data_IF_426694378495
#
_entry.id   IF_426694378495
#
_cell.length_a   1.000
_cell.length_b   1.000
_cell.length_c   1.000
_cell.angle_alpha   90.00
_cell.angle_beta   90.00
_cell.angle_gamma   90.00
#
_symmetry.space_group_name_H-M   'P 1'
#
loop_
_entity.id
_entity.type
_entity.pdbx_description
1 polymer ?
#
# COMPACT_ATOMS: atom_id res chain seq x y z
N UNK A 1 -55.43 -65.81 -31.46
CA UNK A 1 -55.46 -64.59 -32.41
C UNK A 1 -55.14 -63.45 -31.54
N UNK A 2 -54.09 -63.17 -31.35
CA UNK A 2 -53.80 -61.85 -30.42
C UNK A 2 -52.87 -60.58 -30.80
N UNK A 3 -53.70 -59.40 -30.92
CA UNK A 3 -53.51 -58.30 -31.18
C UNK A 3 -52.41 -58.21 -29.85
N UNK A 4 -51.27 -57.22 -30.33
CA UNK A 4 -50.37 -56.54 -29.65
C UNK A 4 -49.83 -55.41 -29.84
N UNK A 5 -50.16 -54.01 -28.58
CA UNK A 5 -49.52 -52.63 -28.84
C UNK A 5 -49.75 -51.62 -29.73
N UNK A 6 -50.17 -50.52 -29.02
CA UNK A 6 -48.39 -50.02 -28.29
C UNK A 6 -48.79 -49.32 -27.03
N UNK A 7 -48.45 -48.66 -26.40
CA UNK A 7 -48.50 -47.73 -25.57
C UNK A 7 -47.26 -46.53 -25.85
N UNK A 8 -47.99 -45.54 -26.22
CA UNK A 8 -46.71 -44.29 -27.05
C UNK A 8 -46.53 -43.77 -25.42
N UNK A 9 -44.82 -44.27 -24.84
CA UNK A 9 -44.31 -43.82 -24.25
C UNK A 9 -43.18 -42.17 -24.60
N UNK A 10 -43.35 -41.90 -25.80
CA UNK A 10 -42.29 -41.09 -26.24
C UNK A 10 -43.32 -39.75 -25.95
N UNK A 11 -42.27 -38.60 -25.22
CA UNK A 11 -42.90 -37.16 -25.28
C UNK A 11 -43.56 -37.29 -23.81
N UNK A 12 -42.96 -37.87 -22.56
CA UNK A 12 -42.65 -37.30 -21.15
C UNK A 12 -41.57 -36.37 -20.72
N UNK A 13 -40.56 -35.76 -22.38
CA UNK A 13 -39.96 -35.26 -22.11
C UNK A 13 -40.40 -33.73 -22.44
N UNK A 14 -41.16 -33.25 -21.23
CA UNK A 14 -41.24 -31.71 -20.76
C UNK A 14 -41.39 -31.98 -19.41
N UNK A 15 -40.48 -31.71 -18.79
CA UNK A 15 -40.24 -31.85 -17.15
C UNK A 15 -40.34 -30.26 -17.50
N UNK A 16 -41.44 -29.30 -17.15
CA UNK A 16 -41.29 -28.34 -17.13
C UNK A 16 -40.87 -27.80 -15.55
N UNK A 17 -39.17 -27.91 -15.38
CA UNK A 17 -38.44 -27.59 -14.40
C UNK A 17 -38.08 -26.03 -14.88
N UNK A 18 -39.15 -24.87 -14.99
CA UNK A 18 -38.99 -23.94 -14.79
C UNK A 18 -39.16 -23.25 -13.12
N UNK A 19 -38.67 -24.27 -12.32
CA UNK A 19 -38.58 -23.42 -11.24
C UNK A 19 -38.24 -22.38 -11.22
N UNK A 20 -38.99 -20.88 -11.07
CA UNK A 20 -38.19 -20.33 -10.97
C UNK A 20 -37.48 -19.67 -10.15
N UNK A 21 -36.34 -19.27 -10.91
CA UNK A 21 -35.18 -18.61 -9.87
C UNK A 21 -35.15 -17.54 -9.30
N UNK A 22 -35.83 -17.82 -8.17
CA UNK A 22 -35.64 -16.34 -7.42
C UNK A 22 -34.41 -16.48 -6.74
N UNK A 23 -33.34 -16.15 -8.17
CA UNK A 23 -32.02 -15.25 -7.61
C UNK A 23 -32.65 -14.00 -7.68
N UNK A 24 -33.37 -13.42 -6.79
CA UNK A 24 -32.64 -12.21 -6.60
C UNK A 24 -31.28 -11.77 -6.01
N UNK A 25 -30.84 -11.98 -6.99
CA UNK A 25 -29.08 -11.42 -6.84
C UNK A 25 -29.72 -9.88 -6.39
N UNK A 26 -28.56 -9.78 -4.87
CA UNK A 26 -28.73 -8.57 -4.07
C UNK A 26 -27.46 -7.42 -5.33
N UNK A 27 -28.48 -6.55 -5.74
CA UNK A 27 -28.08 -5.58 -6.75
C UNK A 27 -27.66 -4.55 -5.55
N UNK A 28 -27.93 -4.63 -3.94
CA UNK A 28 -27.13 -3.74 -2.76
C UNK A 28 -25.93 -3.69 -2.77
N UNK A 29 -24.95 -4.59 -3.73
CA UNK A 29 -23.51 -5.06 -3.81
C UNK A 29 -22.81 -3.61 -4.28
N UNK A 30 -23.82 -2.79 -4.64
CA UNK A 30 -22.91 -1.57 -5.57
C UNK A 30 -22.45 -0.04 -4.70
N UNK A 31 -22.91 -0.27 -3.79
CA UNK A 31 -22.62 1.10 -2.69
C UNK A 31 -21.31 0.39 -1.73
N UNK A 32 -21.19 -0.73 -1.34
CA UNK A 32 -20.12 -1.19 -0.69
C UNK A 32 -18.73 -1.04 -1.67
N UNK A 33 -18.98 -1.66 -2.80
CA UNK A 33 -17.71 -1.66 -4.09
C UNK A 33 -17.25 -0.21 -4.15
N UNK A 34 -18.14 0.50 -3.95
CA UNK A 34 -17.52 2.60 -4.96
C UNK A 34 -16.48 2.63 -2.96
N UNK A 35 -16.90 2.20 -1.75
CA UNK A 35 -16.05 2.55 -0.95
C UNK A 35 -14.64 1.75 -0.17
N UNK A 36 -14.51 0.87 -1.09
CA UNK A 36 -13.87 -0.65 -1.19
C UNK A 36 -12.61 0.17 -2.37
N UNK A 37 -13.14 0.59 -2.94
CA UNK A 37 -12.09 1.26 -4.29
C UNK A 37 -11.77 2.46 -4.34
N UNK A 38 -12.59 3.68 -3.64
CA UNK A 38 -11.92 5.01 -3.11
C UNK A 38 -10.82 4.93 -1.47
N UNK A 39 -10.65 3.86 -0.91
CA UNK A 39 -9.78 3.81 0.09
C UNK A 39 -8.79 2.76 -0.28
N UNK A 40 -9.10 2.30 -1.33
CA UNK A 40 -7.63 1.33 -2.06
C UNK A 40 -6.94 2.34 -3.30
N UNK A 41 -7.76 3.38 -3.60
CA UNK A 41 -7.22 4.61 -4.37
C UNK A 41 -6.31 5.49 -3.18
N UNK A 42 -7.08 5.80 -2.44
CA UNK A 42 -6.22 6.55 -1.51
C UNK A 42 -4.71 5.90 -0.73
N UNK A 43 -4.86 4.78 -0.70
CA UNK A 43 -4.24 3.94 -0.26
C UNK A 43 -2.72 3.80 -1.58
N UNK A 44 -3.24 3.85 -2.95
CA UNK A 44 -2.14 3.89 -3.52
C UNK A 44 -1.54 5.01 -4.28
N UNK A 45 -2.40 6.14 -3.70
CA UNK A 45 -2.11 7.56 -4.00
C UNK A 45 -0.67 7.65 -2.93
N UNK A 46 -1.36 7.57 -2.07
CA UNK A 46 -0.22 7.46 -0.74
C UNK A 46 0.94 7.08 -0.99
N UNK A 47 0.72 5.61 -1.62
CA UNK A 47 2.20 4.86 -1.74
C UNK A 47 2.93 5.06 -2.41
N UNK A 48 2.27 5.45 -3.82
CA UNK A 48 2.70 6.27 -4.96
C UNK A 48 3.88 7.53 -4.87
N UNK A 49 3.46 8.41 -3.77
CA UNK A 49 3.62 9.30 -2.97
C UNK A 49 5.00 9.53 -2.47
N UNK A 50 4.57 8.55 -1.39
CA UNK A 50 5.95 7.95 -0.01
C UNK A 50 6.98 7.32 -0.51
N UNK A 51 6.71 6.68 -1.70
CA UNK A 51 7.50 5.53 -2.50
C UNK A 51 8.27 6.77 -3.37
N UNK A 52 7.58 8.17 -4.42
CA UNK A 52 8.96 8.62 -4.97
C UNK A 52 9.45 9.64 -3.64
N UNK A 53 9.17 10.10 -3.19
CA UNK A 53 9.71 10.68 -2.16
C UNK A 53 10.67 10.42 -1.13
N UNK A 54 10.68 8.78 -0.39
CA UNK A 54 11.34 7.90 -0.34
C UNK A 54 12.84 7.73 -1.24
N UNK A 55 12.63 7.29 -2.46
CA UNK A 55 13.66 7.48 -4.00
C UNK A 55 14.36 8.95 -4.28
N UNK A 56 13.41 9.81 -3.86
CA UNK A 56 14.41 11.22 -4.43
C UNK A 56 15.01 11.48 -3.26
N UNK A 57 14.75 10.66 -1.95
CA UNK A 57 15.83 11.06 -0.55
C UNK A 57 16.93 9.98 -0.92
N UNK A 58 16.22 8.95 -1.16
CA UNK A 58 17.76 7.93 -1.16
C UNK A 58 18.37 8.68 -2.73
N UNK A 59 18.21 9.11 -4.02
CA UNK A 59 18.62 9.52 -4.82
C UNK A 59 19.83 11.17 -4.10
N UNK A 60 18.81 12.14 -4.27
CA UNK A 60 19.98 13.02 -3.26
C UNK A 60 20.60 12.67 -1.75
N UNK A 61 20.74 11.88 -1.17
CA UNK A 61 21.56 11.24 -0.03
C UNK A 61 22.45 10.42 -0.79
N UNK A 62 22.31 9.53 -1.47
CA UNK A 62 23.42 8.73 -1.86
C UNK A 62 24.36 8.75 -3.47
N UNK A 63 23.37 9.16 -4.58
CA UNK A 63 23.47 9.15 -5.75
C UNK A 63 23.84 10.33 -6.63
N UNK A 64 23.23 11.23 -6.10
CA UNK A 64 23.71 13.00 -6.28
C UNK A 64 25.20 13.15 -6.32
N UNK A 65 25.81 12.36 -4.67
CA UNK A 65 27.39 12.93 -4.94
C UNK A 65 27.99 12.38 -5.99
N UNK A 66 27.79 11.27 -6.06
CA UNK A 66 28.76 10.14 -6.54
C UNK A 66 28.56 10.61 -8.37
N UNK A 67 27.36 11.02 -8.52
CA UNK A 67 27.03 11.10 -10.48
C UNK A 67 27.54 12.68 -10.18
N UNK A 68 27.31 13.93 -9.47
CA UNK A 68 28.31 15.09 -9.46
C UNK A 68 30.44 14.94 -9.70
N UNK A 69 30.87 14.23 -8.86
CA UNK A 69 31.63 13.84 -9.19
C UNK A 69 32.05 13.16 -10.53
N UNK A 70 31.48 11.90 -10.90
CA UNK A 70 31.42 11.80 -12.21
C UNK A 70 31.53 12.38 -13.47
N UNK A 71 30.85 13.44 -13.08
CA UNK A 71 30.20 14.72 -13.98
C UNK A 71 31.72 15.38 -13.87
N UNK A 72 32.88 15.75 -13.21
CA UNK A 72 33.57 16.19 -13.24
C UNK A 72 33.49 17.74 -12.27
N UNK A 73 32.62 17.42 -10.73
CA UNK A 73 32.88 18.31 -10.39
C UNK A 73 33.48 18.33 -9.43
N UNK A 74 33.72 19.51 -8.60
CA UNK A 74 34.74 19.38 -6.89
C UNK A 74 33.79 19.39 -6.02
N UNK A 75 34.38 18.86 -4.99
CA UNK A 75 33.96 19.25 -3.08
C UNK A 75 33.31 20.22 -2.94
N UNK A 76 34.46 21.02 -3.67
CA UNK A 76 33.84 22.70 -3.32
C UNK A 76 32.32 23.44 -3.96
N UNK A 77 32.58 22.56 -5.16
CA UNK A 77 30.82 23.18 -5.47
C UNK A 77 29.85 22.24 -5.53
N UNK A 78 29.87 21.53 -4.67
CA UNK A 78 28.83 20.64 -4.08
C UNK A 78 28.20 21.28 -2.90
N UNK A 79 26.86 21.89 -3.58
CA UNK A 79 26.00 22.48 -2.47
C UNK A 79 25.15 21.42 -1.67
N UNK A 80 25.20 21.08 -0.60
CA UNK A 80 24.43 19.56 0.19
C UNK A 80 22.95 20.24 0.12
N UNK A 81 21.38 19.58 -0.45
CA UNK A 81 20.73 19.82 -0.08
C UNK A 81 20.09 18.90 0.89
N UNK A 82 19.74 18.93 2.02
CA UNK A 82 18.72 18.23 2.98
C UNK A 82 17.29 17.34 2.16
N UNK A 83 17.33 17.03 2.12
CA UNK A 83 15.62 16.42 1.63
C UNK A 83 15.01 16.47 2.46
N UNK A 84 13.61 15.66 2.84
CA UNK A 84 12.32 16.16 3.37
C UNK A 84 12.37 14.50 4.36
N UNK A 85 13.53 14.04 5.44
CA UNK A 85 13.52 12.69 5.65
C UNK A 85 12.14 11.85 6.32
N UNK A 86 11.36 12.48 6.87
CA UNK A 86 10.47 12.04 7.45
C UNK A 86 9.07 11.72 6.39
N UNK A 87 8.82 12.57 5.04
CA UNK A 87 7.56 12.49 4.54
C UNK A 87 7.70 11.57 3.60
N UNK A 88 8.39 11.30 3.28
CA UNK A 88 8.10 9.84 2.41
C UNK A 88 8.00 8.51 3.50
N UNK A 89 8.85 8.26 4.06
CA UNK A 89 7.90 7.27 5.31
C UNK A 89 6.77 7.29 5.92
N UNK A 90 6.12 8.73 6.10
CA UNK A 90 5.28 8.75 6.98
C UNK A 90 4.20 8.27 5.64
N UNK A 91 4.01 8.64 4.41
CA UNK A 91 3.27 8.74 3.75
C UNK A 91 3.29 6.86 3.42
N UNK A 92 4.66 6.25 3.38
CA UNK A 92 4.53 4.75 3.21
C UNK A 92 3.43 4.05 4.54
N UNK A 93 3.86 4.48 5.79
CA UNK A 93 3.33 3.83 6.97
C UNK A 93 1.26 3.91 7.01
N UNK A 94 0.88 5.04 6.41
CA UNK A 94 -0.73 5.34 5.82
C UNK A 94 -0.81 4.80 5.30
N UNK A 95 -0.07 4.39 4.23
CA UNK A 95 -0.60 3.44 2.57
C UNK A 95 -1.04 2.27 3.55
N UNK A 96 0.08 1.60 4.61
CA UNK A 96 0.08 0.09 4.61
C UNK A 96 -1.66 -0.44 5.15
N UNK A 97 -2.42 0.09 6.41
CA UNK A 97 -3.58 -0.52 6.22
C UNK A 97 -4.64 -0.32 5.26
N UNK A 98 -4.38 0.48 3.96
CA UNK A 98 -5.31 0.41 2.75
C UNK A 98 -5.12 -0.12 1.56
N UNK A 99 -3.85 -0.60 2.00
CA UNK A 99 -2.92 -1.43 0.72
C UNK A 99 -3.78 -2.78 0.40
N UNK A 100 -4.36 -3.49 -0.39
CA UNK A 100 -5.09 -4.47 -0.23
C UNK A 100 -4.04 -5.94 -0.37
N UNK A 101 -3.16 -5.42 -1.39
CA UNK A 101 -1.55 -6.90 -1.53
C UNK A 101 -0.76 -6.95 -0.27
N UNK A 102 -0.70 -7.89 -0.10
CA UNK A 102 -0.06 -8.28 0.97
C UNK A 102 1.79 -8.03 0.39
N UNK A 103 1.68 -8.27 -0.23
CA UNK A 103 3.00 -8.22 -1.12
C UNK A 103 3.52 -6.23 -1.43
N UNK A 104 2.39 -5.06 -1.36
CA UNK A 104 2.52 -4.14 -1.40
C UNK A 104 2.97 -3.85 -0.04
N UNK A 105 2.35 -4.16 1.14
CA UNK A 105 2.59 -3.37 2.16
C UNK A 105 4.01 -4.00 2.75
N UNK A 106 4.50 -4.95 2.73
CA UNK A 106 5.92 -5.19 2.87
C UNK A 106 6.65 -4.73 1.63
N UNK A 107 6.55 -4.42 0.45
CA UNK A 107 7.14 -3.75 -0.27
C UNK A 107 7.33 -1.98 0.64
N UNK A 108 6.20 -1.68 0.71
CA UNK A 108 6.22 -0.40 1.61
C UNK A 108 6.81 -0.32 3.00
N UNK A 109 7.17 -1.35 3.64
CA UNK A 109 7.82 -1.37 5.13
C UNK A 109 9.44 -1.69 4.70
N UNK A 110 9.61 -2.28 3.36
CA UNK A 110 11.11 -2.27 2.58
C UNK A 110 11.24 -1.05 2.35
N UNK A 111 11.01 -0.12 1.69
CA UNK A 111 10.83 0.92 0.89
C UNK A 111 11.16 2.15 1.98
N UNK A 112 10.13 1.79 3.59
CA UNK A 112 10.38 2.89 4.58
C UNK A 112 11.59 2.61 5.17
N UNK A 113 12.53 1.41 5.45
CA UNK A 113 13.72 1.32 5.84
C UNK A 113 14.73 1.60 5.11
N UNK A 114 14.55 2.06 3.36
CA UNK A 114 16.02 2.50 2.73
C UNK A 114 15.89 3.94 3.22
N UNK A 115 14.36 4.71 3.55
CA UNK A 115 14.51 6.00 3.92
C UNK A 115 15.45 6.52 4.85
N UNK A 116 16.03 7.12 4.40
CA UNK A 116 17.71 7.47 5.38
C UNK A 116 17.57 8.66 6.45
N UNK A 117 16.31 9.42 6.14
CA UNK A 117 16.40 9.87 7.14
C UNK A 117 14.15 10.06 8.14
N UNK A 118 13.87 8.24 7.25
CA UNK A 118 12.67 8.08 7.87
C UNK A 118 12.76 8.58 9.40
N UNK A 119 11.77 7.88 10.49
CA UNK A 119 11.51 8.06 11.85
C UNK A 119 12.19 7.29 12.43
N UNK A 120 12.81 5.87 12.17
CA UNK A 120 13.38 4.69 12.78
C UNK A 120 15.05 5.60 12.76
N UNK A 121 15.12 6.14 11.78
CA UNK A 121 16.76 7.35 11.76
C UNK A 121 16.80 8.29 12.88
N UNK A 122 15.62 8.73 12.60
CA UNK A 122 15.48 10.14 13.29
C UNK A 122 15.91 9.29 15.17
N UNK A 123 15.00 8.55 15.88
CA UNK A 123 14.82 8.11 16.64
C UNK A 123 15.93 7.46 16.92
N UNK A 124 16.70 6.60 16.45
CA UNK A 124 18.02 5.99 16.25
C UNK A 124 19.07 7.13 16.84
N UNK A 125 18.94 8.43 15.83
CA UNK A 125 19.88 9.03 16.36
C UNK A 125 19.79 10.22 17.65
N UNK A 126 18.76 10.05 17.87
CA UNK A 126 18.44 10.65 19.74
C UNK A 126 18.14 9.62 20.24
N UNK A 127 18.41 8.18 20.26
CA UNK A 127 18.79 7.33 21.01
C UNK A 127 20.43 7.09 21.07
N UNK A 128 20.72 7.24 20.38
CA UNK A 128 22.36 7.47 19.93
C UNK A 128 23.07 8.26 21.05
N UNK A 129 22.71 9.86 20.82
CA UNK A 129 23.14 10.85 21.01
C UNK A 129 22.76 11.33 22.78
N UNK A 130 21.87 10.28 23.69
CA UNK A 130 21.25 10.37 24.83
C UNK A 130 20.39 11.44 24.64
N UNK A 131 19.85 12.19 23.80
CA UNK A 131 18.69 12.98 23.77
C UNK A 131 17.78 12.55 24.09
N UNK A 132 17.09 10.98 23.62
CA UNK A 132 16.00 10.69 23.78
C UNK A 132 16.01 10.60 25.65
N UNK A 133 16.73 9.87 26.53
CA UNK A 133 16.67 9.90 27.93
C UNK A 133 16.37 11.14 28.40
N UNK A 134 16.83 12.07 27.86
CA UNK A 134 16.62 13.24 28.42
C UNK A 134 15.07 14.27 27.93
N UNK A 135 14.76 13.99 27.03
CA UNK A 135 13.60 14.78 26.30
C UNK A 135 12.47 13.68 27.34
N UNK A 136 12.60 12.44 27.52
CA UNK A 136 11.95 11.75 28.37
C UNK A 136 11.41 11.80 29.98
N UNK A 137 12.91 12.50 30.65
CA UNK A 137 13.27 13.03 31.83
C UNK A 137 12.74 13.87 32.04
N UNK A 138 12.88 14.99 31.08
CA UNK A 138 11.70 16.30 31.47
C UNK A 138 10.51 16.42 31.22
N UNK A 139 9.51 15.43 30.25
CA UNK A 139 8.84 14.96 30.58
C UNK A 139 7.52 14.43 31.62
N UNK A 140 8.30 13.87 32.54
CA UNK A 140 8.21 13.18 33.59
C UNK A 140 8.27 14.07 34.86
N UNK A 141 8.87 15.38 33.97
CA UNK A 141 8.73 16.29 35.91
C UNK A 141 7.87 17.40 35.63
N UNK A 142 7.31 17.33 34.06
CA UNK A 142 6.07 18.00 34.33
C UNK A 142 4.32 17.63 34.27
N UNK A 143 4.52 16.36 34.69
CA UNK A 143 2.92 15.87 34.96
C UNK A 143 3.06 15.65 36.59
#
# INVERSE_FOLDING_TARGET
MRLAVPPNHALQRTRLECRGCNHCVPCAGSLSLGRYSAMAIVGMVLFALGAFVTLANVYLSFIRYPVHLALGGTRETYRWVSGFPLVGSLFLWLSIPLLSSVGLRWFAVALSLFDTGGIHWFVGTMWWTGQLGAFLRGRNDRE
#
